data_IF_109471297811
#
_entry.id   IF_109471297811
#
_cell.length_a   1.000
_cell.length_b   1.000
_cell.length_c   1.000
_cell.angle_alpha   90.00
_cell.angle_beta   90.00
_cell.angle_gamma   90.00
#
_symmetry.space_group_name_H-M   'P 1'
#
loop_
_entity.id
_entity.type
_entity.pdbx_description
1 polymer ?
#
# COMPACT_ATOMS: atom_id res chain seq x y z
N UNK A 1 -31.60 -3.41 14.13
CA UNK A 1 -30.62 -3.48 13.77
C UNK A 1 -29.76 -2.20 14.80
N UNK A 2 -29.13 -2.05 15.55
CA UNK A 2 -28.66 -1.36 16.64
C UNK A 2 -27.57 -0.45 15.56
N UNK A 3 -28.04 0.97 15.34
CA UNK A 3 -27.38 1.64 14.44
C UNK A 3 -25.79 1.81 14.78
N UNK A 4 -25.12 1.48 14.01
CA UNK A 4 -23.29 1.23 14.17
C UNK A 4 -22.71 2.30 13.49
N UNK A 5 -23.77 2.80 12.43
CA UNK A 5 -23.27 3.75 11.79
C UNK A 5 -22.52 5.28 12.38
N UNK A 6 -22.73 5.60 13.36
CA UNK A 6 -22.76 6.23 14.55
C UNK A 6 -21.33 6.45 14.63
N UNK A 7 -21.27 5.12 15.52
CA UNK A 7 -19.88 4.27 16.10
C UNK A 7 -18.49 4.38 15.28
N UNK A 8 -19.22 3.93 13.84
CA UNK A 8 -17.89 3.82 12.51
C UNK A 8 -17.95 4.78 12.59
N UNK A 9 -18.98 6.35 12.21
CA UNK A 9 -18.22 7.64 12.05
C UNK A 9 -17.43 8.36 12.76
N UNK A 10 -17.54 7.82 14.45
CA UNK A 10 -17.09 8.61 14.79
C UNK A 10 -15.74 8.27 15.18
N UNK A 11 -15.27 6.60 15.11
CA UNK A 11 -14.26 6.24 14.73
C UNK A 11 -13.44 6.55 13.87
N UNK A 12 -13.72 6.87 12.73
CA UNK A 12 -13.59 7.99 11.32
C UNK A 12 -12.86 8.93 11.59
N UNK A 13 -13.66 9.84 12.31
CA UNK A 13 -13.59 11.18 12.47
C UNK A 13 -12.67 11.59 13.46
N UNK A 14 -12.40 10.35 14.39
CA UNK A 14 -11.00 10.48 15.68
C UNK A 14 -10.00 9.75 14.86
N UNK A 15 -10.10 8.74 14.18
CA UNK A 15 -8.83 8.55 13.15
C UNK A 15 -7.75 9.73 12.32
N UNK A 16 -9.23 10.36 11.49
CA UNK A 16 -8.61 11.52 10.75
C UNK A 16 -8.41 12.78 11.63
N UNK A 17 -9.26 13.03 12.55
CA UNK A 17 -8.27 13.83 13.56
C UNK A 17 -6.64 13.74 14.08
N UNK A 18 -6.06 12.08 14.47
CA UNK A 18 -5.17 11.61 14.43
C UNK A 18 -4.53 11.90 13.54
N UNK A 19 -4.77 11.96 12.43
CA UNK A 19 -3.75 11.97 10.96
C UNK A 19 -3.26 13.19 10.21
N UNK A 20 -4.16 14.69 10.83
CA UNK A 20 -4.20 15.87 10.63
C UNK A 20 -3.10 15.97 12.08
N UNK A 21 -3.44 15.83 13.64
CA UNK A 21 -2.23 16.01 14.25
C UNK A 21 -1.51 15.48 13.72
N UNK A 22 -0.75 14.29 13.51
CA UNK A 22 0.26 13.84 12.92
C UNK A 22 1.16 14.71 12.23
N UNK A 23 0.08 15.24 10.90
CA UNK A 23 0.75 15.86 10.38
C UNK A 23 1.34 17.38 10.96
N UNK A 24 0.47 18.25 11.36
CA UNK A 24 0.83 19.05 12.15
C UNK A 24 2.04 18.86 13.12
N UNK A 25 2.54 17.99 13.74
CA UNK A 25 3.17 17.65 14.40
C UNK A 25 4.75 17.06 13.61
N UNK A 26 4.30 16.61 12.70
CA UNK A 26 5.66 16.71 11.60
C UNK A 26 6.23 18.00 10.80
N UNK A 27 5.36 18.63 10.95
CA UNK A 27 5.68 19.74 10.65
C UNK A 27 7.02 20.66 11.48
N UNK A 28 7.39 20.56 12.58
CA UNK A 28 7.98 21.31 13.33
C UNK A 28 9.31 20.52 12.97
N UNK A 29 9.12 19.04 12.31
CA UNK A 29 10.59 18.26 11.96
C UNK A 29 11.30 18.65 10.85
N UNK A 30 10.43 19.57 9.91
CA UNK A 30 10.65 19.46 8.44
C UNK A 30 11.85 20.97 8.03
N UNK A 31 13.01 21.06 8.83
CA UNK A 31 13.96 21.76 8.48
C UNK A 31 14.69 22.15 7.29
N UNK A 32 14.51 20.86 6.61
CA UNK A 32 15.37 21.01 5.14
C UNK A 32 14.67 20.31 3.96
N UNK A 33 14.86 20.30 2.75
CA UNK A 33 14.39 19.85 1.68
C UNK A 33 14.45 18.18 2.09
N UNK A 34 15.60 18.31 2.47
CA UNK A 34 16.20 16.55 3.20
C UNK A 34 14.90 16.11 4.15
N UNK A 35 14.47 16.90 5.18
CA UNK A 35 13.81 16.36 6.22
C UNK A 35 12.31 16.22 5.70
N UNK A 36 11.81 16.92 4.70
CA UNK A 36 10.34 16.71 4.16
C UNK A 36 10.53 16.06 3.10
N UNK A 37 11.47 15.74 2.01
CA UNK A 37 11.29 14.31 1.19
C UNK A 37 11.66 12.76 1.45
N UNK A 38 12.36 12.98 2.22
CA UNK A 38 13.45 11.67 2.48
C UNK A 38 13.64 11.27 4.64
N UNK A 39 12.63 12.51 5.43
CA UNK A 39 13.32 12.86 6.71
C UNK A 39 14.67 12.64 6.76
N UNK A 40 14.87 13.13 6.47
CA UNK A 40 16.74 13.29 6.22
C UNK A 40 17.67 11.91 7.05
N UNK A 41 16.91 10.71 6.33
CA UNK A 41 17.12 9.21 6.30
C UNK A 41 17.18 9.21 7.97
N UNK A 42 16.56 9.38 8.63
CA UNK A 42 16.36 9.36 9.77
C UNK A 42 15.31 8.35 10.76
N UNK A 43 14.20 8.04 9.65
CA UNK A 43 13.71 6.99 10.04
C UNK A 43 14.13 5.74 10.63
N UNK A 44 13.73 6.01 12.09
CA UNK A 44 14.17 4.16 12.53
C UNK A 44 13.32 2.46 12.12
N UNK A 45 14.35 2.12 12.01
CA UNK A 45 13.96 0.71 11.24
C UNK A 45 12.55 0.28 11.45
N UNK A 46 11.94 0.05 12.31
CA UNK A 46 10.35 0.18 12.81
C UNK A 46 8.86 0.74 11.88
N UNK A 47 9.55 1.95 11.99
CA UNK A 47 8.71 3.32 10.84
C UNK A 47 9.18 2.85 9.57
N UNK A 48 10.30 2.58 9.30
CA UNK A 48 10.42 2.37 7.74
C UNK A 48 9.99 1.08 7.84
N UNK A 49 9.94 0.17 8.37
CA UNK A 49 9.15 -1.06 7.92
C UNK A 49 8.25 -1.26 7.94
N UNK A 50 6.94 -0.79 8.58
CA UNK A 50 5.84 -0.82 8.92
C UNK A 50 5.26 0.30 7.50
N UNK A 51 6.07 1.44 7.31
CA UNK A 51 5.81 2.08 6.41
C UNK A 51 6.06 1.59 5.19
N UNK A 52 6.93 1.08 5.21
CA UNK A 52 6.43 0.30 3.26
C UNK A 52 5.73 -0.99 3.57
N UNK A 53 5.74 -1.53 4.43
CA UNK A 53 4.68 -2.53 4.05
C UNK A 53 3.38 -1.71 3.80
N UNK A 54 3.25 -0.75 4.63
CA UNK A 54 1.28 -0.41 4.30
C UNK A 54 1.52 0.30 3.10
N UNK A 55 2.39 1.14 2.32
CA UNK A 55 2.68 1.64 1.22
C UNK A 55 2.12 0.85 -0.06
N UNK A 56 2.92 -0.82 0.43
CA UNK A 56 2.81 -1.44 -0.74
C UNK A 56 1.40 -2.10 -0.55
N UNK A 57 0.89 -1.87 0.17
CA UNK A 57 -0.57 -2.30 0.36
C UNK A 57 -1.50 -1.31 -0.32
N UNK A 58 -2.75 -1.98 -1.28
CA UNK A 58 -3.32 -0.53 -1.82
C UNK A 58 -5.14 -1.56 -1.81
N UNK A 59 -5.80 -0.50 -2.11
CA UNK A 59 -6.94 -1.30 -2.55
C UNK A 59 -7.23 -2.80 -3.19
N UNK A 60 -5.80 -2.88 -4.30
CA UNK A 60 -5.71 -3.82 -4.75
C UNK A 60 -5.56 -5.93 -3.72
N UNK A 61 -4.95 -5.21 -2.53
CA UNK A 61 -4.71 -5.96 -1.45
C UNK A 61 -5.85 -6.41 -0.53
N UNK A 62 -7.00 -5.67 -0.58
CA UNK A 62 -7.82 -5.85 0.39
C UNK A 62 -8.89 -6.37 -0.66
N UNK A 63 -9.39 -5.72 -2.13
CA UNK A 63 -10.11 -5.97 -2.77
C UNK A 63 -10.53 -7.24 -4.10
N UNK A 64 -8.80 -6.82 -4.77
CA UNK A 64 -8.14 -7.95 -5.34
C UNK A 64 -7.57 -9.12 -4.84
N UNK A 65 -6.89 -9.23 -3.95
CA UNK A 65 -6.57 -10.51 -3.15
C UNK A 65 -7.40 -11.35 -2.44
N UNK A 66 -8.81 -11.17 -1.87
CA UNK A 66 -10.02 -11.11 -1.67
C UNK A 66 -10.91 -11.97 -2.74
N UNK A 67 -10.67 -11.06 -3.67
CA UNK A 67 -11.57 -11.52 -5.26
C UNK A 67 -10.84 -12.36 -5.78
N UNK A 68 -9.89 -12.67 -5.62
CA UNK A 68 -8.97 -13.61 -6.52
C UNK A 68 -8.96 -14.97 -5.54
N UNK A 69 -9.03 -15.11 -4.02
CA UNK A 69 -9.30 -15.89 -3.68
C UNK A 69 -10.89 -16.76 -3.70
N UNK A 70 -11.58 -15.82 -3.96
CA UNK A 70 -12.98 -16.18 -4.37
C UNK A 70 -13.21 -17.13 -5.24
N UNK A 71 -12.20 -16.65 -6.43
CA UNK A 71 -12.37 -16.98 -7.66
C UNK A 71 -11.73 -18.01 -8.00
N UNK A 72 -10.27 -18.13 -7.20
CA UNK A 72 -9.87 -19.11 -7.70
C UNK A 72 -9.75 -20.53 -6.69
N UNK A 73 -9.61 -20.13 -5.42
CA UNK A 73 -10.15 -20.71 -4.28
C UNK A 73 -8.23 -20.83 -3.84
N UNK A 74 -7.68 -22.28 -3.59
CA UNK A 74 -6.54 -22.54 -2.91
C UNK A 74 -5.38 -21.92 -3.84
N UNK A 75 -5.26 -21.75 -4.94
CA UNK A 75 -4.38 -21.70 -5.66
C UNK A 75 -3.85 -20.10 -5.62
N UNK A 76 -4.88 -19.29 -5.07
CA UNK A 76 -4.76 -18.18 -4.84
C UNK A 76 -3.67 -17.31 -3.44
N UNK A 77 -3.25 -18.54 -2.88
CA UNK A 77 -2.65 -19.02 -1.97
C UNK A 77 -0.90 -18.82 -2.03
N UNK A 78 -1.01 -18.82 -3.60
CA UNK A 78 0.62 -18.54 -4.12
C UNK A 78 0.79 -16.79 -4.56
N UNK A 79 -0.25 -16.52 -4.55
CA UNK A 79 0.46 -15.00 -4.12
C UNK A 79 0.63 -14.54 -3.03
N UNK A 80 0.82 -14.83 -2.13
CA UNK A 80 1.44 -14.94 -0.52
C UNK A 80 3.57 -15.23 -0.81
N UNK A 81 3.26 -16.30 -1.22
CA UNK A 81 4.98 -16.62 -1.46
C UNK A 81 5.73 -15.92 -2.29
N UNK A 82 4.48 -15.60 -3.89
CA UNK A 82 5.36 -14.77 -4.89
C UNK A 82 5.85 -12.94 -4.32
N UNK A 83 5.09 -12.54 -3.60
CA UNK A 83 5.04 -11.07 -3.18
C UNK A 83 5.91 -11.14 -2.13
N UNK A 84 5.73 -12.00 -1.30
CA UNK A 84 7.31 -12.52 0.14
C UNK A 84 8.86 -12.53 -0.92
N UNK A 85 8.60 -12.81 -1.96
CA UNK A 85 10.00 -13.16 -2.50
C UNK A 85 10.51 -11.99 -2.91
N UNK A 86 9.91 -11.43 -3.59
CA UNK A 86 9.91 -9.79 -3.92
C UNK A 86 10.39 -8.99 -3.10
N UNK A 87 9.52 -8.92 -1.59
CA UNK A 87 10.29 -8.52 -0.75
C UNK A 87 11.26 -8.84 0.16
N UNK A 88 11.72 -9.98 -0.44
CA UNK A 88 13.08 -10.64 0.10
C UNK A 88 14.50 -10.04 -1.09
N UNK A 89 13.97 -9.99 -1.89
CA UNK A 89 14.72 -9.30 -3.04
C UNK A 89 15.13 -8.32 -3.02
N UNK A 90 14.31 -7.16 -2.94
CA UNK A 90 13.92 -5.59 -2.98
C UNK A 90 14.87 -5.65 -0.96
N UNK A 91 14.69 -6.27 0.14
CA UNK A 91 15.52 -5.76 0.78
C UNK A 91 16.94 -5.90 1.03
N UNK A 92 16.59 -7.64 0.61
CA UNK A 92 18.54 -7.70 0.81
C UNK A 92 19.05 -7.68 -0.28
N UNK A 93 19.02 -7.24 -1.58
CA UNK A 93 19.72 -6.61 -2.77
C UNK A 93 19.78 -5.68 -3.41
N UNK A 94 18.24 -4.82 -3.46
CA UNK A 94 18.00 -3.53 -4.01
C UNK A 94 18.17 -2.48 -3.26
N UNK A 95 17.43 -2.66 -1.56
CA UNK A 95 17.85 -1.63 -1.20
C UNK A 95 18.71 -1.16 -0.72
N UNK A 96 19.84 -2.04 0.02
CA UNK A 96 21.10 -1.69 0.36
C UNK A 96 22.01 -1.29 -0.80
N UNK A 97 21.90 -1.36 -2.16
CA UNK A 97 22.78 -0.83 -2.72
C UNK A 97 22.05 0.27 -3.24
N UNK A 98 21.07 0.60 -3.61
CA UNK A 98 20.41 1.80 -4.37
C UNK A 98 20.51 3.13 -2.37
N UNK A 99 20.77 2.63 -1.06
CA UNK A 99 21.05 3.56 -0.40
C UNK A 99 22.20 4.27 -0.47
N UNK A 100 23.03 3.26 -0.91
CA UNK A 100 24.52 3.14 -0.81
C UNK A 100 24.48 4.23 -1.71
N UNK A 101 24.23 4.64 -2.92
CA UNK A 101 24.26 5.11 -3.95
C UNK A 101 23.78 6.40 -3.96
N UNK A 102 22.62 6.56 -3.28
CA UNK A 102 21.60 7.65 -2.88
C UNK A 102 22.67 8.44 -1.84
N UNK A 103 23.16 7.84 -1.17
CA UNK A 103 23.87 8.32 0.02
C UNK A 103 25.39 9.14 -0.34
N UNK A 104 26.04 8.16 -1.43
CA UNK A 104 27.42 9.03 -1.94
C UNK A 104 27.06 10.06 -3.17
N UNK A 105 26.00 9.82 -3.64
CA UNK A 105 25.24 11.22 -4.82
C UNK A 105 24.44 12.28 -4.27
N UNK A 106 24.24 11.89 -3.05
CA UNK A 106 23.22 12.84 -2.36
C UNK A 106 21.73 13.12 -2.90
N UNK A 107 21.01 12.03 -3.37
CA UNK A 107 20.22 11.95 -4.00
C UNK A 107 19.08 11.69 -3.11
N UNK A 108 17.67 12.76 -3.75
CA UNK A 108 17.05 13.19 -2.87
C UNK A 108 15.60 11.83 -4.04
N UNK A 109 15.86 11.72 -4.86
CA UNK A 109 14.56 10.58 -5.46
C UNK A 109 14.70 10.39 -6.31
N UNK A 110 14.36 8.91 -6.78
CA UNK A 110 14.32 7.64 -8.06
C UNK A 110 14.55 8.55 -8.98
N UNK A 111 14.02 9.79 -9.27
CA UNK A 111 14.16 9.96 -10.76
C UNK A 111 15.59 10.53 -10.92
N UNK A 112 16.33 11.66 -9.84
CA UNK A 112 17.65 12.01 -10.01
C UNK A 112 18.61 10.20 -10.06
N UNK A 113 18.13 9.64 -9.39
CA UNK A 113 19.30 8.01 -9.19
C UNK A 113 19.03 7.64 -10.62
N UNK A 114 17.47 7.39 -11.37
CA UNK A 114 17.82 6.66 -12.95
C UNK A 114 18.33 8.02 -13.62
N UNK A 115 18.28 9.51 -13.57
CA UNK A 115 19.05 10.05 -14.53
C UNK A 115 20.50 9.98 -14.04
N UNK A 116 21.18 9.20 -12.99
CA UNK A 116 22.64 9.29 -12.84
C UNK A 116 23.42 9.03 -14.25
N UNK A 117 24.57 9.95 -14.90
CA UNK A 117 25.39 10.04 -15.93
C UNK A 117 26.78 9.42 -14.99
N UNK A 118 28.09 9.44 -15.96
CA UNK A 118 29.22 9.55 -15.42
C UNK A 118 29.75 10.47 -15.31
N UNK A 119 29.25 11.86 -15.68
CA UNK A 119 29.37 13.40 -15.65
C UNK A 119 28.33 14.34 -14.58
N UNK A 120 27.57 13.62 -13.87
CA UNK A 120 26.28 14.31 -13.45
C UNK A 120 24.81 13.56 -13.74
N UNK A 121 24.11 14.75 -13.27
CA UNK A 121 22.31 13.86 -13.70
C UNK A 121 22.26 14.49 -14.99
N UNK A 122 22.03 13.22 -15.91
CA UNK A 122 21.35 13.78 -17.53
C UNK A 122 19.74 14.41 -17.07
N UNK A 123 19.59 15.23 -17.63
CA UNK A 123 18.24 16.35 -17.27
C UNK A 123 17.45 15.51 -18.57
N UNK A 124 17.39 15.18 -19.13
CA UNK A 124 16.18 14.57 -20.55
C UNK A 124 15.71 13.42 -19.63
N UNK A 125 16.27 12.40 -19.23
CA UNK A 125 16.26 11.31 -18.13
C UNK A 125 15.84 11.80 -17.44
N UNK A 126 15.76 12.82 -16.64
CA UNK A 126 15.25 12.88 -15.31
C UNK A 126 13.90 13.75 -15.69
N UNK A 127 13.60 14.20 -16.77
CA UNK A 127 12.40 14.72 -17.17
C UNK A 127 11.36 13.84 -17.66
N UNK A 128 11.88 12.98 -18.41
CA UNK A 128 11.17 11.71 -19.22
C UNK A 128 11.00 10.65 -17.66
N UNK A 129 11.68 10.05 -17.13
CA UNK A 129 11.73 9.60 -15.84
C UNK A 129 10.35 10.00 -14.74
N UNK A 130 10.31 11.34 -14.26
CA UNK A 130 9.41 12.20 -13.89
C UNK A 130 8.27 12.16 -14.31
N UNK A 131 8.06 12.42 -15.74
CA UNK A 131 6.56 12.66 -16.51
C UNK A 131 6.23 10.97 -16.66
N UNK A 132 6.95 9.51 -16.44
CA UNK A 132 6.32 8.43 -16.80
C UNK A 132 5.85 8.55 -15.58
N UNK A 133 6.58 8.38 -14.53
CA UNK A 133 5.94 8.16 -12.87
C UNK A 133 4.71 8.74 -12.60
N UNK A 134 4.97 10.05 -12.97
CA UNK A 134 3.87 11.28 -12.54
C UNK A 134 2.58 10.79 -13.53
N UNK A 135 2.90 10.80 -14.35
CA UNK A 135 1.54 9.89 -15.23
C UNK A 135 0.88 8.61 -14.98
N UNK A 136 1.64 7.48 -14.25
CA UNK A 136 1.35 6.14 -13.86
C UNK A 136 0.48 6.78 -12.58
N UNK A 137 1.56 7.55 -11.56
CA UNK A 137 0.85 7.37 -10.57
C UNK A 137 -0.42 8.73 -10.15
N UNK A 138 -0.81 9.29 -11.37
CA UNK A 138 -2.30 9.92 -11.14
C UNK A 138 -3.24 8.80 -11.49
N UNK A 139 -3.12 7.75 -12.81
CA UNK A 139 -4.17 6.56 -12.68
C UNK A 139 -3.93 5.53 -11.03
N UNK A 140 -3.06 5.38 -10.68
CA UNK A 140 -3.12 4.18 -9.22
C UNK A 140 -3.91 5.73 -8.03
N UNK A 141 -3.51 6.55 -8.45
CA UNK A 141 -3.98 7.54 -7.21
C UNK A 141 -5.51 6.76 -6.99
N UNK A 142 -6.44 7.81 -8.63
CA UNK A 142 -7.87 7.75 -9.09
C UNK A 142 -8.07 6.24 -8.75
N UNK A 143 -7.46 5.06 -9.13
CA UNK A 143 -8.14 3.91 -8.66
C UNK A 143 -8.55 3.97 -7.02
N UNK A 144 -7.49 4.46 -6.15
CA UNK A 144 -7.39 4.08 -4.65
C UNK A 144 -8.60 5.28 -4.53
N UNK A 145 -8.54 6.38 -5.01
CA UNK A 145 -9.57 7.35 -4.25
C UNK A 145 -11.28 6.53 -4.86
N UNK A 146 -11.63 6.12 -6.08
CA UNK A 146 -12.67 5.50 -6.78
C UNK A 146 -12.75 4.22 -5.16
N UNK A 147 -11.73 3.08 -4.89
CA UNK A 147 -12.39 2.55 -4.47
C UNK A 147 -12.76 2.64 -2.80
N UNK A 148 -11.71 3.94 -2.75
CA UNK A 148 -12.11 4.62 -0.98
C UNK A 148 -13.98 4.90 -0.94
N UNK A 149 -14.15 5.81 -2.22
CA UNK A 149 -15.30 6.47 -2.57
C UNK A 149 -16.75 5.21 -2.19
N UNK A 150 -16.76 4.00 -3.15
CA UNK A 150 -17.30 2.95 -3.12
C UNK A 150 -17.26 2.55 -1.28
N UNK A 151 -16.72 2.53 -1.35
CA UNK A 151 -16.34 2.24 0.34
C UNK A 151 -17.29 2.88 1.31
N UNK A 152 -16.73 3.98 1.29
CA UNK A 152 -17.82 4.91 1.85
C UNK A 152 -18.91 4.95 1.44
N UNK A 153 -19.64 4.73 0.71
CA UNK A 153 -21.12 5.00 -0.20
C UNK A 153 -21.67 3.68 0.66
N UNK A 154 -21.03 2.38 0.05
CA UNK A 154 -21.37 1.10 0.79
C UNK A 154 -21.63 1.28 2.18
N UNK A 155 -21.21 1.98 3.18
CA UNK A 155 -20.98 1.77 4.38
C UNK A 155 -22.12 2.78 4.85
N UNK A 156 -21.93 3.72 4.61
CA UNK A 156 -22.24 5.61 5.12
C UNK A 156 -23.91 5.58 4.41
N UNK A 157 -24.00 5.10 2.79
CA UNK A 157 -24.96 6.11 2.66
C UNK A 157 -24.43 7.07 1.79
N UNK A 158 -23.19 7.93 1.78
CA UNK A 158 -22.86 8.91 1.04
C UNK A 158 -22.74 9.12 -0.13
N UNK A 159 -22.75 10.42 -1.01
CA UNK A 159 -22.25 10.44 -2.03
C UNK A 159 -21.04 10.01 -2.36
N UNK A 160 -20.64 9.17 -3.64
CA UNK A 160 -19.14 8.63 -3.86
C UNK A 160 -18.26 9.88 -3.76
N UNK A 161 -18.85 10.82 -4.60
CA UNK A 161 -18.16 11.79 -5.06
C UNK A 161 -17.48 12.61 -4.07
N UNK A 162 -18.50 13.08 -3.18
CA UNK A 162 -18.26 13.78 -1.81
C UNK A 162 -17.24 13.24 -1.08
N UNK A 163 -17.72 12.02 -1.15
CA UNK A 163 -16.54 11.14 0.07
C UNK A 163 -15.22 11.07 -0.63
N UNK A 164 -14.76 10.76 -1.63
CA UNK A 164 -13.46 11.59 -2.38
C UNK A 164 -13.01 12.40 -1.91
N UNK A 165 -13.82 13.60 -2.14
CA UNK A 165 -13.18 15.02 -2.31
C UNK A 165 -13.17 15.62 -0.76
N UNK A 166 -13.25 14.77 -0.04
CA UNK A 166 -12.91 15.07 1.67
C UNK A 166 -11.92 14.30 1.84
N UNK A 167 -11.76 12.89 1.23
CA UNK A 167 -10.83 12.21 1.26
C UNK A 167 -9.89 12.70 0.83
N UNK A 168 -9.53 13.32 -0.63
CA UNK A 168 -8.24 14.06 -1.00
C UNK A 168 -7.83 15.00 -0.14
N UNK A 169 -9.04 15.84 0.76
CA UNK A 169 -8.84 17.35 0.93
C UNK A 169 -7.86 16.79 2.57
N UNK A 170 -8.75 15.83 3.30
CA UNK A 170 -7.84 15.62 4.33
C UNK A 170 -6.22 14.83 4.62
N UNK A 171 -5.93 13.68 3.08
CA UNK A 171 -4.82 13.61 2.43
C UNK A 171 -3.79 14.45 2.25
N UNK A 172 -4.27 15.60 1.25
CA UNK A 172 -3.79 16.22 1.07
C UNK A 172 -2.60 17.59 2.28
N UNK A 173 -3.78 18.01 2.97
CA UNK A 173 -3.78 18.97 3.89
C UNK A 173 -2.27 17.99 5.23
N UNK A 174 -2.73 16.65 5.64
CA UNK A 174 -1.51 16.50 6.44
C UNK A 174 -0.19 16.32 5.74
N UNK A 175 -0.14 15.99 4.17
CA UNK A 175 0.57 15.19 3.35
C UNK A 175 1.65 16.16 3.48
N UNK A 176 1.18 17.78 2.85
CA UNK A 176 1.55 18.67 2.11
C UNK A 176 2.30 19.58 3.71
N UNK A 177 1.63 19.44 5.16
CA UNK A 177 1.89 20.28 6.10
C UNK A 177 3.35 19.12 6.63
N UNK A 178 3.17 17.56 6.41
CA UNK A 178 4.27 17.38 7.21
C UNK A 178 4.88 16.82 6.63
N UNK A 179 5.38 16.21 5.30
CA UNK A 179 6.06 15.75 4.22
C UNK A 179 6.17 14.45 4.36
N UNK A 180 7.40 13.86 3.81
CA UNK A 180 8.22 12.29 4.14
C UNK A 180 7.41 11.72 5.98
N UNK A 181 8.28 12.59 7.20
CA UNK A 181 7.62 12.20 8.22
C UNK A 181 6.27 12.19 8.57
N UNK A 182 5.41 12.86 8.19
CA UNK A 182 4.17 12.08 8.49
C UNK A 182 3.19 11.28 7.87
N UNK A 183 3.53 11.27 6.71
CA UNK A 183 3.18 9.85 6.34
C UNK A 183 4.10 8.65 6.24
N UNK A 184 5.51 8.47 6.88
CA UNK A 184 5.76 7.69 7.47
C UNK A 184 4.96 7.04 8.60
N UNK A 185 4.76 7.74 9.48
CA UNK A 185 3.95 7.79 10.74
C UNK A 185 2.47 7.39 10.66
N UNK A 186 2.00 8.01 10.07
CA UNK A 186 0.81 8.17 9.26
C UNK A 186 0.25 6.03 9.00
N UNK A 187 1.49 5.92 7.64
CA UNK A 187 1.45 4.24 7.38
C UNK A 187 1.61 3.51 8.54
N UNK A 188 2.93 3.81 9.03
CA UNK A 188 2.92 3.04 10.13
C UNK A 188 1.30 2.37 11.57
N UNK A 189 0.64 3.70 11.64
CA UNK A 189 -0.25 3.11 12.33
C UNK A 189 -1.23 2.90 11.20
N UNK A 190 -1.51 2.99 10.38
CA UNK A 190 -2.26 2.01 8.95
C UNK A 190 -2.06 0.72 9.03
N UNK A 191 -0.65 0.70 9.19
CA UNK A 191 -0.16 -0.54 8.82
C UNK A 191 -0.58 -1.96 9.89
N UNK A 192 -0.02 -1.23 10.93
CA UNK A 192 -0.22 -1.53 12.62
C UNK A 192 -2.07 -2.20 12.39
N UNK A 193 -3.05 -1.19 12.36
CA UNK A 193 -4.74 -1.65 11.81
C UNK A 193 -4.81 -2.43 11.17
N UNK A 194 -4.06 -2.59 10.09
CA UNK A 194 -4.09 -3.27 8.45
C UNK A 194 -3.67 -4.92 9.67
N UNK A 195 -2.95 -4.70 9.84
CA UNK A 195 -2.48 -6.44 10.56
C UNK A 195 -3.27 -7.02 11.62
N UNK A 196 -3.74 -5.66 12.17
CA UNK A 196 -4.78 -6.51 13.47
C UNK A 196 -6.07 -6.55 12.58
N UNK A 197 -6.76 -6.25 11.36
CA UNK A 197 -7.81 -6.32 11.10
C UNK A 197 -7.60 -7.52 9.83
N UNK A 198 -6.23 -7.66 9.05
CA UNK A 198 -5.97 -9.44 8.82
C UNK A 198 -6.19 -10.52 9.96
N UNK A 199 -5.53 -10.24 11.09
CA UNK A 199 -5.89 -11.63 12.15
C UNK A 199 -7.37 -11.49 12.66
N UNK A 200 -8.07 -10.66 12.52
CA UNK A 200 -9.36 -10.55 13.45
C UNK A 200 -10.31 -10.88 11.98
N UNK A 201 -10.32 -10.65 11.42
CA UNK A 201 -11.34 -10.98 10.05
C UNK A 201 -11.15 -11.96 9.97
N UNK A 202 -10.00 -13.02 9.83
CA UNK A 202 -10.63 -14.67 9.55
C UNK A 202 -10.97 -15.09 10.51
N UNK A 203 -10.81 -14.87 11.78
CA UNK A 203 -11.01 -15.45 12.99
C UNK A 203 -12.72 -15.64 13.10
N UNK A 204 -13.05 -14.22 13.34
CA UNK A 204 -14.17 -14.03 13.08
C UNK A 204 -15.10 -14.70 11.82
N UNK A 205 -14.66 -14.56 10.63
CA UNK A 205 -15.54 -15.31 9.09
C UNK A 205 -15.37 -16.97 9.84
N UNK A 206 -14.20 -17.76 10.50
CA UNK A 206 -14.47 -19.03 10.90
C UNK A 206 -15.06 -19.22 11.85
N UNK A 207 -15.54 -18.50 12.76
CA UNK A 207 -16.20 -18.72 13.90
C UNK A 207 -18.10 -18.43 13.60
N UNK A 208 -18.32 -18.08 12.62
CA UNK A 208 -19.47 -17.77 11.66
C UNK A 208 -20.17 -19.03 11.26
N UNK A 209 -18.70 -19.35 10.03
CA UNK A 209 -18.79 -20.18 9.08
C UNK A 209 -18.90 -21.83 9.30
N UNK A 210 -18.15 -21.92 10.62
CA UNK A 210 -18.05 -23.48 10.93
C UNK A 210 -17.20 -24.20 10.24
N UNK A 211 -16.25 -24.36 10.71
CA UNK A 211 -15.01 -25.46 10.60
C UNK A 211 -14.68 -26.72 9.92
N UNK A 212 -16.14 -27.27 9.83
CA UNK A 212 -16.34 -28.36 8.97
C UNK A 212 -16.20 -28.26 7.54
N UNK A 213 -17.64 -27.38 7.38
CA UNK A 213 -17.59 -26.61 5.86
C UNK A 213 -16.71 -26.55 5.43
N UNK A 214 -15.85 -25.47 6.08
CA UNK A 214 -14.62 -24.90 5.01
C UNK A 214 -13.56 -26.28 5.10
N UNK A 215 -13.60 -27.38 5.53
CA UNK A 215 -12.69 -28.18 5.44
C UNK A 215 -13.19 -29.22 4.43
N UNK A 216 -14.17 -29.68 4.75
CA UNK A 216 -15.08 -29.88 3.10
C UNK A 216 -14.64 -29.59 1.76
N UNK A 217 -14.80 -28.21 1.40
CA UNK A 217 -14.93 -27.22 0.90
C UNK A 217 -13.44 -27.00 0.20
N UNK A 218 -12.60 -27.32 1.13
CA UNK A 218 -11.16 -27.26 0.87
C UNK A 218 -10.31 -28.59 0.79
N UNK A 219 -10.88 -29.75 0.78
CA UNK A 219 -10.66 -30.70 0.80
C UNK A 219 -10.85 -31.25 -1.02
N UNK A 220 -11.53 -30.63 -1.17
CA UNK A 220 -12.00 -30.91 -2.92
C UNK A 220 -11.27 -30.06 -3.77
N UNK A 221 -10.33 -29.22 -3.45
CA UNK A 221 -9.94 -28.04 -4.31
C UNK A 221 -8.13 -28.30 -3.93
N UNK A 222 -7.58 -28.30 -5.44
CA UNK A 222 -6.04 -28.35 -5.60
C UNK A 222 -5.29 -27.32 -5.78
N UNK A 223 -4.37 -27.38 -4.58
CA UNK A 223 -2.82 -25.81 -4.64
C UNK A 223 -2.46 -25.75 -5.80
N UNK A 224 -2.30 -26.89 -6.82
CA UNK A 224 -1.84 -26.63 -8.02
C UNK A 224 -2.50 -27.20 -9.27
N UNK A 225 -4.17 -27.19 -8.78
CA UNK A 225 -5.31 -26.39 -10.14
C UNK A 225 -5.26 -24.81 -10.53
N UNK A 226 -5.34 -24.79 -11.91
CA UNK A 226 -4.94 -23.72 -12.67
C UNK A 226 -6.44 -23.50 -12.56
N UNK A 227 -6.69 -21.81 -12.46
CA UNK A 227 -7.96 -21.21 -12.22
C UNK A 227 -8.83 -21.49 -13.78
N UNK A 228 -9.85 -21.81 -13.47
CA UNK A 228 -10.92 -22.58 -14.40
C UNK A 228 -10.71 -20.73 -15.39
N UNK A 229 -10.37 -21.00 -16.74
CA UNK A 229 -9.84 -19.77 -17.72
C UNK A 229 -8.83 -19.45 -18.04
N UNK A 230 -7.69 -19.88 -16.68
CA UNK A 230 -5.91 -19.18 -17.02
C UNK A 230 -5.65 -20.20 -17.14
N UNK A 231 -4.52 -20.11 -18.26
CA UNK A 231 -3.53 -21.13 -18.88
C UNK A 231 -2.22 -21.22 -17.62
N UNK A 232 -1.57 -22.23 -17.71
CA UNK A 232 -0.33 -22.58 -16.72
C UNK A 232 0.38 -21.07 -17.18
N UNK A 233 0.75 -20.64 -18.62
CA UNK A 233 1.76 -19.13 -18.91
C UNK A 233 0.96 -17.89 -18.07
N UNK A 234 -0.27 -17.75 -18.21
CA UNK A 234 -0.89 -16.54 -17.73
C UNK A 234 -0.44 -16.72 -16.45
N UNK A 235 -1.09 -18.16 -15.44
CA UNK A 235 -0.68 -18.06 -13.97
C UNK A 235 0.70 -17.65 -13.84
N UNK A 236 1.99 -18.64 -14.64
CA UNK A 236 3.23 -18.23 -14.23
C UNK A 236 3.59 -16.50 -14.12
N UNK A 237 2.81 -15.81 -15.13
CA UNK A 237 2.95 -14.54 -15.95
C UNK A 237 2.43 -13.50 -14.20
N UNK A 238 1.25 -14.06 -13.67
CA UNK A 238 0.34 -13.33 -12.64
C UNK A 238 1.62 -13.22 -11.68
N UNK A 239 2.33 -14.40 -11.26
CA UNK A 239 2.75 -15.26 -9.94
C UNK A 239 3.92 -14.29 -10.09
N UNK A 240 4.64 -13.67 -11.40
CA UNK A 240 5.90 -13.43 -11.53
C UNK A 240 5.72 -11.84 -11.27
N UNK A 241 4.29 -10.97 -11.70
CA UNK A 241 3.87 -9.81 -11.00
C UNK A 241 3.41 -9.59 -10.41
N UNK A 242 2.90 -10.58 -9.28
CA UNK A 242 2.76 -10.19 -7.95
C UNK A 242 4.32 -10.15 -7.31
N UNK A 243 5.32 -11.47 -7.85
CA UNK A 243 6.11 -10.94 -6.92
C UNK A 243 7.39 -9.22 -7.46
N UNK A 244 6.63 -8.88 -8.82
CA UNK A 244 6.97 -7.69 -8.78
C UNK A 244 6.25 -6.56 -7.69
N UNK A 245 5.33 -6.70 -7.51
CA UNK A 245 4.60 -6.06 -6.03
C UNK A 245 5.61 -5.99 -5.09
N UNK A 246 6.08 -6.79 -4.63
CA UNK A 246 7.28 -6.99 -3.56
C UNK A 246 8.67 -6.23 -3.80
N UNK A 247 8.93 -6.26 -5.08
CA UNK A 247 10.32 -5.56 -5.49
C UNK A 247 10.16 -3.87 -5.36
N UNK A 248 8.73 -3.34 -5.38
CA UNK A 248 8.55 -1.85 -4.90
C UNK A 248 7.70 -1.30 -6.75
#
# INVERSE_FOLDING_TARGET
MIDNSKYILFTLLAYKLILILIGLWSRKKNNSVSDYFIASRKLGPWIAALSASASSSSAWTLLGVSGAAYLWGLPALWIFPATLSGFFINWLFIAPKLNQLSQKHQLLTLTEFLALGKNGTVKEIKYLASFIIVFCFIFYIASQFDAAGQSFESTFGLNKSESIMIGIAIILFYTLLGGFWAVSVSDSLQGIMMAISAIILPIVALSQAGLDQIFMDLSSQSLFSTPSGITGLAAFGFILGTMGIGIG
#
